data_IF_937345774004
#
_entry.id   IF_937345774004
#
_cell.length_a   1.000
_cell.length_b   1.000
_cell.length_c   1.000
_cell.angle_alpha   90.00
_cell.angle_beta   90.00
_cell.angle_gamma   90.00
#
_symmetry.space_group_name_H-M   'P 1'
#
loop_
_entity.id
_entity.type
_entity.pdbx_description
1 polymer ?
#
# COMPACT_ATOMS: atom_id res chain seq x y z
N UNK A 1 23.72 -66.79 33.15
CA UNK A 1 23.87 -65.85 33.61
C UNK A 1 25.11 -64.27 33.67
N UNK A 2 24.90 -63.71 32.43
CA UNK A 2 25.96 -62.92 32.37
C UNK A 2 26.11 -62.09 34.08
N UNK A 3 27.23 -62.13 34.76
CA UNK A 3 27.09 -61.18 35.56
C UNK A 3 28.94 -61.52 36.19
N UNK A 4 29.59 -60.52 37.05
CA UNK A 4 31.10 -60.56 37.47
C UNK A 4 30.88 -60.34 39.36
N UNK A 5 31.86 -61.09 39.96
CA UNK A 5 32.71 -61.01 41.14
C UNK A 5 32.71 -59.45 41.46
N UNK A 6 32.36 -58.81 42.08
CA UNK A 6 32.78 -57.59 42.56
C UNK A 6 33.51 -57.95 44.05
N UNK A 7 33.82 -57.11 44.78
CA UNK A 7 34.49 -56.58 46.20
C UNK A 7 33.89 -55.92 46.58
N UNK A 8 33.33 -55.45 46.55
CA UNK A 8 32.66 -54.19 47.14
C UNK A 8 33.93 -53.30 48.52
N UNK A 9 34.14 -51.87 48.64
CA UNK A 9 34.61 -51.96 49.42
C UNK A 9 34.84 -52.09 51.06
N UNK A 10 35.09 -53.14 52.13
CA UNK A 10 35.13 -53.08 53.33
C UNK A 10 34.93 -54.42 53.30
N UNK A 11 34.44 -55.31 52.46
CA UNK A 11 34.00 -56.25 52.04
C UNK A 11 35.25 -57.74 51.90
N UNK A 12 34.97 -58.68 52.90
CA UNK A 12 36.06 -59.73 52.82
C UNK A 12 35.82 -60.83 51.98
N UNK A 13 34.62 -61.03 51.22
CA UNK A 13 34.73 -61.85 50.40
C UNK A 13 33.72 -61.18 49.28
N UNK A 14 33.74 -61.87 47.62
CA UNK A 14 33.65 -60.95 46.51
C UNK A 14 31.82 -61.89 46.41
N UNK A 15 31.47 -60.50 46.12
CA UNK A 15 29.72 -60.85 45.76
C UNK A 15 29.88 -61.18 44.14
N UNK A 16 28.62 -61.57 43.87
CA UNK A 16 28.46 -62.13 42.31
C UNK A 16 27.15 -60.64 42.03
N UNK A 17 27.49 -59.86 40.91
CA UNK A 17 26.48 -59.13 40.54
C UNK A 17 25.90 -59.29 39.09
N UNK A 18 24.47 -60.10 39.07
CA UNK A 18 24.09 -60.22 37.73
C UNK A 18 24.29 -58.83 37.26
N UNK A 19 24.52 -59.30 36.18
CA UNK A 19 24.14 -57.91 34.97
C UNK A 19 22.99 -57.83 34.49
N UNK A 20 21.99 -57.58 35.55
CA UNK A 20 20.60 -57.75 35.44
C UNK A 20 19.98 -56.14 35.69
N UNK A 21 18.64 -55.51 35.73
CA UNK A 21 18.66 -54.63 36.02
C UNK A 21 18.43 -54.48 37.79
N UNK A 22 19.08 -53.31 38.18
CA UNK A 22 18.50 -53.41 39.68
C UNK A 22 17.21 -53.34 40.03
N UNK A 23 16.83 -54.03 41.00
CA UNK A 23 15.69 -53.83 41.45
C UNK A 23 14.91 -52.42 42.28
N UNK A 24 14.50 -51.99 42.79
CA UNK A 24 13.90 -50.54 42.97
C UNK A 24 14.65 -50.34 44.47
N UNK A 25 14.42 -51.70 44.96
CA UNK A 25 15.38 -51.45 46.64
C UNK A 25 16.96 -51.35 46.32
N UNK A 26 17.54 -51.80 45.47
CA UNK A 26 18.81 -52.04 45.34
C UNK A 26 18.92 -50.17 44.46
N UNK A 27 18.26 -49.85 43.59
CA UNK A 27 18.77 -48.40 43.38
C UNK A 27 18.31 -47.40 44.42
N UNK A 28 17.39 -47.49 44.95
CA UNK A 28 17.33 -46.84 46.26
C UNK A 28 18.55 -46.80 47.31
N UNK A 29 19.02 -48.15 47.75
CA UNK A 29 20.47 -47.87 48.35
C UNK A 29 21.43 -47.43 47.56
N UNK A 30 21.58 -47.16 46.19
CA UNK A 30 22.60 -46.89 45.38
C UNK A 30 22.57 -45.55 45.19
N UNK A 31 21.84 -44.80 45.87
CA UNK A 31 20.99 -43.70 46.11
C UNK A 31 20.24 -42.98 45.00
N UNK A 32 19.57 -43.59 43.95
CA UNK A 32 18.87 -43.39 42.93
C UNK A 32 17.93 -44.08 42.73
N UNK A 33 16.70 -43.67 43.80
CA UNK A 33 15.45 -43.58 43.94
C UNK A 33 14.57 -43.44 42.81
N UNK A 34 13.48 -44.55 42.44
CA UNK A 34 12.89 -44.27 41.49
C UNK A 34 12.18 -43.20 40.78
N UNK A 35 11.74 -42.62 42.46
CA UNK A 35 10.75 -41.53 42.32
C UNK A 35 11.85 -39.80 41.93
N UNK A 36 13.00 -39.81 42.11
CA UNK A 36 13.66 -38.85 41.93
C UNK A 36 14.05 -39.10 40.56
N UNK A 37 14.31 -40.27 39.96
CA UNK A 37 14.54 -40.55 38.64
C UNK A 37 13.45 -40.08 37.76
N UNK A 38 12.09 -39.89 38.23
CA UNK A 38 10.69 -39.99 37.69
C UNK A 38 10.52 -38.42 37.80
N UNK A 39 10.79 -37.83 39.04
CA UNK A 39 10.72 -36.21 39.24
C UNK A 39 11.73 -35.41 38.21
N UNK A 40 12.98 -36.27 38.23
CA UNK A 40 13.81 -35.66 37.12
C UNK A 40 13.54 -35.61 35.85
N UNK A 41 12.94 -36.55 35.16
CA UNK A 41 12.31 -36.63 33.64
C UNK A 41 10.99 -35.89 33.63
N UNK A 42 9.95 -35.60 34.73
CA UNK A 42 8.84 -34.48 34.68
C UNK A 42 9.45 -33.26 34.44
N UNK A 43 10.75 -33.06 35.17
CA UNK A 43 10.62 -31.60 35.30
C UNK A 43 11.33 -31.08 34.21
N UNK A 44 12.24 -32.15 33.36
CA UNK A 44 12.79 -31.99 32.19
C UNK A 44 12.47 -31.73 31.14
N UNK A 45 11.09 -32.77 30.76
CA UNK A 45 9.95 -32.39 30.35
C UNK A 45 8.98 -30.98 30.52
N UNK A 46 8.52 -30.51 31.45
CA UNK A 46 8.65 -29.37 31.57
C UNK A 46 9.44 -27.80 31.29
N UNK A 47 10.32 -28.06 31.44
CA UNK A 47 11.21 -27.11 31.66
C UNK A 47 11.51 -27.23 29.85
N UNK A 48 11.50 -28.53 29.23
CA UNK A 48 11.46 -28.84 27.78
C UNK A 48 10.17 -28.20 27.00
N UNK A 49 9.04 -28.11 27.25
CA UNK A 49 8.02 -27.42 27.18
C UNK A 49 7.39 -26.14 27.21
N UNK A 50 8.09 -25.93 28.17
CA UNK A 50 8.12 -23.71 28.66
C UNK A 50 9.38 -23.21 27.21
N UNK A 51 10.69 -24.15 27.35
CA UNK A 51 11.42 -23.88 26.77
C UNK A 51 10.83 -23.82 24.86
N UNK A 52 10.04 -24.67 24.22
CA UNK A 52 9.15 -24.55 23.24
C UNK A 52 8.25 -23.37 23.14
N UNK A 53 7.59 -23.24 24.05
CA UNK A 53 6.62 -22.30 24.52
C UNK A 53 7.29 -20.80 23.89
N UNK A 54 8.16 -20.78 24.71
CA UNK A 54 8.80 -19.33 24.57
C UNK A 54 9.49 -19.20 22.96
N UNK A 55 9.87 -20.08 22.46
CA UNK A 55 10.58 -19.79 21.15
C UNK A 55 9.94 -19.61 20.34
N UNK A 56 8.53 -20.47 20.22
CA UNK A 56 7.45 -20.17 19.50
C UNK A 56 6.52 -18.69 19.43
N UNK A 57 7.02 -18.18 21.11
CA UNK A 57 5.80 -16.98 20.93
C UNK A 57 6.89 -15.57 20.49
N UNK A 58 8.62 -16.12 20.93
CA UNK A 58 9.48 -15.44 19.59
C UNK A 58 9.62 -15.47 18.35
N UNK A 59 9.08 -16.35 17.64
CA UNK A 59 8.87 -16.62 16.13
C UNK A 59 7.53 -15.70 15.66
N UNK A 60 6.97 -15.88 16.70
CA UNK A 60 5.16 -15.10 16.62
C UNK A 60 5.52 -14.05 16.46
N UNK A 61 6.39 -13.00 17.53
CA UNK A 61 6.69 -11.86 17.54
C UNK A 61 7.35 -11.16 16.58
N UNK A 62 8.30 -12.26 16.12
CA UNK A 62 8.65 -11.59 14.44
C UNK A 62 8.28 -11.62 13.73
N UNK A 63 7.57 -13.21 12.80
CA UNK A 63 6.25 -13.05 12.05
C UNK A 63 5.47 -11.71 12.12
N UNK A 64 5.00 -11.39 13.12
CA UNK A 64 4.06 -10.20 13.52
C UNK A 64 4.40 -8.89 13.07
N UNK A 65 6.07 -8.86 13.26
CA UNK A 65 7.01 -7.21 13.20
C UNK A 65 7.37 -7.53 11.70
N UNK A 66 7.76 -8.97 11.09
CA UNK A 66 7.79 -8.57 9.33
C UNK A 66 6.85 -8.65 8.54
N UNK A 67 5.30 -9.00 9.29
CA UNK A 67 3.72 -9.08 8.39
C UNK A 67 3.92 -6.85 8.23
N UNK A 68 4.14 -6.50 9.46
CA UNK A 68 4.11 -5.09 9.92
C UNK A 68 4.82 -4.22 8.91
N UNK A 69 6.08 -4.62 8.54
CA UNK A 69 6.88 -3.79 7.75
C UNK A 69 6.66 -4.21 6.47
N UNK A 70 6.32 -5.46 5.92
CA UNK A 70 5.60 -5.60 4.54
C UNK A 70 4.40 -5.11 4.15
N UNK A 71 3.55 -4.57 5.11
CA UNK A 71 2.26 -4.35 5.17
C UNK A 71 2.76 -2.63 5.23
N UNK A 72 3.74 -1.84 5.63
CA UNK A 72 4.06 -0.60 5.32
C UNK A 72 4.69 -0.88 4.05
N UNK A 73 5.48 -1.53 3.40
CA UNK A 73 6.07 -1.13 2.40
C UNK A 73 4.95 -1.54 1.29
N UNK A 74 3.74 -2.15 1.55
CA UNK A 74 2.49 -2.31 0.78
C UNK A 74 1.97 -1.35 -0.14
N UNK A 75 1.95 -0.27 1.34
CA UNK A 75 1.25 0.76 1.49
C UNK A 75 2.47 2.15 0.42
N UNK A 76 3.56 1.84 0.81
CA UNK A 76 4.59 2.83 0.13
C UNK A 76 4.37 2.53 -1.46
N UNK A 77 4.47 1.55 -1.61
CA UNK A 77 4.75 1.01 -3.30
C UNK A 77 3.55 1.77 -3.49
N UNK A 78 2.04 1.58 -3.21
CA UNK A 78 0.88 1.90 -3.62
C UNK A 78 0.51 3.24 -3.16
N UNK A 79 1.33 3.84 -2.32
CA UNK A 79 1.64 5.33 -2.62
C UNK A 79 2.14 6.11 -3.71
N UNK A 80 2.80 5.08 -3.75
CA UNK A 80 4.05 5.67 -5.44
C UNK A 80 3.42 5.00 -6.68
N UNK A 81 2.43 4.15 -6.81
CA UNK A 81 2.08 3.27 -8.12
C UNK A 81 0.73 4.43 -8.00
N UNK A 82 0.37 5.26 -6.74
CA UNK A 82 -1.20 5.88 -7.28
C UNK A 82 -0.62 6.58 -8.05
N UNK A 83 -1.56 6.47 -9.46
CA UNK A 83 -1.65 7.56 -10.68
C UNK A 83 -1.68 8.64 -10.75
N UNK A 84 -0.84 9.54 -10.67
CA UNK A 84 -1.42 10.87 -10.71
C UNK A 84 -2.62 10.88 -11.20
N UNK A 85 -3.60 11.92 -10.88
CA UNK A 85 -4.61 11.39 -11.75
C UNK A 85 -4.32 12.31 -12.44
N UNK A 86 -4.59 11.75 -13.74
CA UNK A 86 -4.50 12.24 -14.91
C UNK A 86 -4.33 13.92 -14.95
N UNK A 87 -3.27 14.77 -14.81
CA UNK A 87 -3.76 15.97 -14.75
C UNK A 87 -3.31 16.07 -16.40
N UNK A 88 -4.63 16.55 -17.17
CA UNK A 88 -4.71 16.89 -18.75
C UNK A 88 -3.38 17.89 -18.61
N UNK A 89 -2.71 18.22 -19.08
CA UNK A 89 -1.90 19.33 -19.50
C UNK A 89 -2.59 20.61 -19.46
N UNK A 90 -2.15 21.51 -19.58
CA UNK A 90 -2.03 22.99 -19.92
C UNK A 90 -2.19 22.98 -21.33
N UNK A 91 -3.15 23.67 -21.81
CA UNK A 91 -3.26 23.68 -23.29
C UNK A 91 -3.35 25.64 -23.80
N UNK A 92 -2.43 25.25 -24.83
CA UNK A 92 -2.23 26.73 -25.45
C UNK A 92 -3.60 26.86 -25.84
N UNK A 93 -3.84 28.81 -25.78
CA UNK A 93 -5.23 29.54 -26.42
C UNK A 93 -5.72 29.31 -27.85
N UNK A 94 -4.60 28.68 -28.16
CA UNK A 94 -4.52 28.52 -30.31
C UNK A 94 -5.15 26.56 -30.40
N UNK A 95 -4.62 25.73 -29.22
CA UNK A 95 -4.70 24.77 -29.03
C UNK A 95 -5.91 24.73 -28.38
N UNK A 96 -6.75 25.26 -27.89
CA UNK A 96 -8.27 25.04 -27.34
C UNK A 96 -8.98 25.64 -28.38
N UNK A 97 -8.75 26.69 -28.93
CA UNK A 97 -9.58 27.78 -30.01
C UNK A 97 -9.78 26.42 -31.15
N UNK A 98 -8.47 26.05 -31.22
CA UNK A 98 -8.51 24.48 -32.80
C UNK A 98 -9.72 23.78 -32.22
N UNK A 99 -9.13 22.89 -31.13
CA UNK A 99 -9.81 21.88 -30.93
C UNK A 99 -11.45 22.06 -30.61
N UNK A 100 -11.64 23.14 -30.65
CA UNK A 100 -13.23 23.44 -30.44
C UNK A 100 -14.19 23.30 -31.75
N UNK A 101 -12.77 24.35 -32.70
CA UNK A 101 -13.18 24.30 -34.23
C UNK A 101 -13.67 22.80 -34.68
N UNK A 102 -12.70 21.76 -34.22
CA UNK A 102 -12.26 20.48 -34.96
C UNK A 102 -13.90 19.45 -34.28
N UNK A 103 -14.02 20.28 -33.22
CA UNK A 103 -15.21 19.36 -32.63
C UNK A 103 -16.10 20.11 -32.91
N UNK A 104 -16.37 21.13 -33.69
CA UNK A 104 -17.12 21.84 -34.13
C UNK A 104 -18.52 22.90 -33.57
N UNK A 105 -18.12 22.68 -32.30
CA UNK A 105 -18.35 24.10 -31.49
C UNK A 105 -18.11 25.48 -31.99
N UNK A 106 -17.45 25.69 -32.60
CA UNK A 106 -17.13 27.21 -33.22
C UNK A 106 -16.65 26.91 -34.87
N UNK A 107 -16.65 27.74 -35.46
CA UNK A 107 -16.36 27.82 -36.79
C UNK A 107 -14.92 27.94 -36.97
N UNK A 108 -14.00 27.46 -37.77
CA UNK A 108 -12.50 27.74 -38.11
C UNK A 108 -12.18 29.51 -38.16
N UNK A 109 -13.06 29.95 -38.74
CA UNK A 109 -13.28 31.52 -38.92
C UNK A 109 -13.12 32.38 -37.30
N UNK A 110 -14.17 31.78 -36.72
CA UNK A 110 -14.50 32.07 -35.16
C UNK A 110 -13.21 32.02 -34.58
N UNK A 111 -12.62 30.83 -34.59
CA UNK A 111 -11.04 30.51 -34.14
C UNK A 111 -10.32 31.28 -34.33
N UNK A 112 -9.64 31.40 -35.15
CA UNK A 112 -8.79 32.37 -35.63
C UNK A 112 -8.71 33.35 -35.39
N UNK A 113 -10.45 34.17 -35.70
CA UNK A 113 -10.73 35.75 -35.19
C UNK A 113 -10.26 35.59 -33.45
N UNK A 114 -10.49 34.64 -32.57
CA UNK A 114 -10.41 34.49 -31.49
C UNK A 114 -8.52 34.68 -30.97
N UNK A 115 -8.11 34.16 -31.68
CA UNK A 115 -6.56 33.92 -31.37
C UNK A 115 -5.74 34.64 -32.36
N UNK A 116 -6.33 35.42 -33.25
CA UNK A 116 -5.39 36.44 -33.70
C UNK A 116 -5.82 38.04 -32.85
N UNK A 117 -6.97 38.21 -32.84
CA UNK A 117 -7.66 39.40 -32.21
C UNK A 117 -8.52 39.82 -30.82
N UNK A 118 -8.46 38.49 -30.08
CA UNK A 118 -8.98 38.12 -29.24
C UNK A 118 -10.54 38.18 -29.12
N UNK A 119 -10.86 38.03 -29.88
CA UNK A 119 -11.89 38.26 -30.32
C UNK A 119 -13.00 36.65 -29.69
N UNK A 120 -13.99 36.81 -29.19
CA UNK A 120 -14.20 35.82 -28.23
C UNK A 120 -15.69 35.30 -29.45
N UNK A 121 -15.50 34.10 -29.56
CA UNK A 121 -16.62 33.34 -30.60
C UNK A 121 -18.02 33.15 -29.89
N UNK A 122 -19.23 33.79 -30.89
CA UNK A 122 -21.12 33.66 -30.35
C UNK A 122 -21.21 32.66 -29.36
N UNK A 123 -20.87 31.28 -29.46
CA UNK A 123 -21.33 30.36 -28.13
C UNK A 123 -20.77 31.02 -27.03
N UNK A 124 -19.54 30.82 -27.15
CA UNK A 124 -18.24 31.46 -25.70
C UNK A 124 -19.05 33.10 -25.09
N UNK A 125 -19.03 33.77 -26.36
CA UNK A 125 -19.71 35.29 -25.83
C UNK A 125 -21.20 34.88 -25.08
N UNK A 126 -21.84 34.27 -25.75
CA UNK A 126 -23.23 33.99 -24.99
C UNK A 126 -23.14 33.06 -23.75
N UNK A 127 -22.06 32.51 -23.25
CA UNK A 127 -21.84 31.57 -22.01
C UNK A 127 -21.47 33.05 -21.26
N UNK A 128 -20.58 33.81 -21.63
CA UNK A 128 -20.38 34.35 -20.78
C UNK A 128 -21.57 35.76 -20.51
N UNK A 129 -22.50 35.83 -20.75
CA UNK A 129 -23.35 36.82 -21.01
C UNK A 129 -24.21 36.03 -19.98
N UNK A 130 -24.77 35.19 -19.69
CA UNK A 130 -25.28 34.12 -18.61
C UNK A 130 -24.44 34.17 -17.74
N UNK A 131 -23.33 34.47 -17.52
CA UNK A 131 -22.81 34.86 -15.87
C UNK A 131 -23.60 35.95 -15.13
N UNK A 132 -23.58 36.07 -13.83
CA UNK A 132 -23.62 37.42 -13.29
C UNK A 132 -23.04 38.61 -13.55
N UNK A 133 -23.65 39.63 -13.76
CA UNK A 133 -22.94 41.12 -14.21
C UNK A 133 -21.81 41.04 -13.68
N UNK A 134 -21.70 40.98 -12.38
CA UNK A 134 -20.49 40.98 -11.66
C UNK A 134 -19.06 40.26 -11.92
N UNK A 135 -19.44 38.92 -13.01
CA UNK A 135 -18.34 38.14 -13.22
C UNK A 135 -17.83 38.16 -14.53
N UNK A 136 -18.73 38.85 -15.28
CA UNK A 136 -18.50 38.89 -17.24
C UNK A 136 -17.14 39.46 -17.51
N UNK A 137 -17.29 40.42 -16.50
CA UNK A 137 -15.72 41.25 -16.92
C UNK A 137 -14.30 40.26 -16.65
N UNK A 138 -14.51 39.94 -15.60
CA UNK A 138 -13.59 38.75 -15.14
C UNK A 138 -13.39 37.62 -16.09
N UNK A 139 -14.20 37.46 -16.77
CA UNK A 139 -14.37 35.90 -17.78
C UNK A 139 -13.89 36.21 -19.00
N UNK A 140 -14.58 37.53 -19.35
CA UNK A 140 -14.40 37.72 -20.82
C UNK A 140 -12.53 38.52 -20.43
N UNK A 141 -12.44 39.18 -19.77
CA UNK A 141 -10.77 39.24 -19.39
C UNK A 141 -9.53 37.84 -19.74
N UNK A 142 -10.22 36.88 -18.55
CA UNK A 142 -9.44 35.84 -18.68
C UNK A 142 -9.28 35.40 -19.96
N UNK A 143 -10.92 35.44 -20.55
CA UNK A 143 -10.47 34.21 -22.36
C UNK A 143 -9.79 34.79 -23.07
N UNK A 144 -9.87 36.36 -22.90
CA UNK A 144 -9.30 37.35 -23.79
C UNK A 144 -7.48 36.97 -23.81
N UNK A 145 -7.19 37.23 -22.40
CA UNK A 145 -5.98 37.63 -22.37
C UNK A 145 -5.08 36.02 -21.76
N UNK A 146 -5.85 34.90 -21.84
CA UNK A 146 -5.29 33.77 -21.48
C UNK A 146 -4.41 33.40 -22.11
N UNK A 147 -2.90 33.01 -22.24
CA UNK A 147 -2.24 32.28 -22.98
C UNK A 147 -2.43 30.92 -22.79
N UNK A 148 -2.38 30.55 -21.71
CA UNK A 148 -2.87 28.76 -21.47
C UNK A 148 -4.31 28.70 -20.36
N UNK A 149 -4.71 27.06 -21.16
CA UNK A 149 -5.93 26.86 -20.22
C UNK A 149 -5.71 25.75 -19.29
N UNK A 150 -5.83 25.47 -18.29
CA UNK A 150 -5.67 24.58 -17.23
C UNK A 150 -7.19 23.93 -17.04
N UNK A 151 -7.67 22.64 -17.39
CA UNK A 151 -8.89 21.69 -16.94
C UNK A 151 -9.25 22.19 -16.09
N UNK A 152 -8.52 21.70 -14.85
CA UNK A 152 -8.63 22.16 -13.50
C UNK A 152 -9.40 23.50 -13.26
N UNK A 153 -9.24 24.53 -14.31
CA UNK A 153 -9.67 25.84 -13.55
C UNK A 153 -11.49 25.89 -13.71
N UNK A 154 -11.62 26.44 -12.46
CA UNK A 154 -13.08 26.47 -12.25
C UNK A 154 -13.72 26.74 -13.75
N UNK A 155 -13.28 28.19 -14.09
CA UNK A 155 -14.10 28.84 -15.44
C UNK A 155 -14.53 27.71 -16.29
N UNK A 156 -13.20 26.96 -16.73
CA UNK A 156 -13.47 25.84 -17.77
C UNK A 156 -14.50 24.76 -17.35
N UNK A 157 -15.11 24.47 -16.50
CA UNK A 157 -15.79 23.89 -16.05
C UNK A 157 -17.34 24.53 -16.45
N UNK A 158 -17.11 25.39 -16.04
CA UNK A 158 -18.36 26.79 -16.11
C UNK A 158 -18.58 27.17 -17.44
N UNK A 159 -17.53 27.33 -18.39
CA UNK A 159 -17.97 27.09 -19.90
C UNK A 159 -18.25 26.56 -20.40
N UNK A 160 -17.47 25.46 -20.20
CA UNK A 160 -18.15 24.07 -20.67
C UNK A 160 -19.71 23.91 -20.51
N UNK A 161 -20.06 23.98 -19.67
CA UNK A 161 -21.37 23.19 -19.15
C UNK A 161 -22.22 24.60 -19.54
N UNK A 162 -22.01 25.85 -19.86
CA UNK A 162 -22.28 26.66 -20.60
C UNK A 162 -23.00 26.42 -22.16
N UNK A 163 -21.90 26.12 -23.09
CA UNK A 163 -21.66 25.51 -24.63
C UNK A 163 -22.34 24.19 -24.52
N UNK A 164 -22.56 23.44 -23.33
CA UNK A 164 -23.01 21.55 -23.88
C UNK A 164 -22.05 20.77 -23.41
N UNK A 165 -20.93 21.10 -22.94
CA UNK A 165 -19.99 19.82 -22.50
C UNK A 165 -19.69 19.25 -20.73
N UNK A 166 -20.20 18.22 -20.36
CA UNK A 166 -19.92 17.50 -19.21
C UNK A 166 -18.74 17.03 -19.17
N UNK A 167 -18.08 16.96 -18.20
CA UNK A 167 -16.88 16.93 -17.60
C UNK A 167 -16.07 15.85 -18.66
N UNK A 168 -16.57 14.61 -19.16
CA UNK A 168 -15.93 14.03 -20.19
C UNK A 168 -15.49 14.76 -21.16
N UNK A 169 -16.61 14.90 -21.82
CA UNK A 169 -16.24 15.66 -23.15
C UNK A 169 -15.11 17.01 -23.05
N UNK A 170 -14.84 17.40 -22.01
CA UNK A 170 -14.07 18.40 -22.01
C UNK A 170 -13.00 17.94 -21.54
N UNK A 171 -12.89 16.58 -20.77
CA UNK A 171 -11.80 16.05 -20.92
C UNK A 171 -10.91 15.40 -22.06
N UNK A 172 -11.49 15.05 -22.74
CA UNK A 172 -11.36 14.15 -24.78
C UNK A 172 -10.85 15.41 -25.01
N UNK A 173 -11.75 16.76 -24.87
CA UNK A 173 -11.52 17.90 -25.59
C UNK A 173 -9.97 18.17 -25.49
N UNK A 174 -9.91 18.23 -24.45
CA UNK A 174 -8.38 18.81 -24.02
C UNK A 174 -7.50 17.74 -23.80
N UNK A 175 -7.54 16.22 -23.74
CA UNK A 175 -6.44 15.50 -24.42
C UNK A 175 -6.59 15.13 -26.31
N UNK A 176 -7.54 15.72 -26.80
CA UNK A 176 -7.44 15.97 -28.68
C UNK A 176 -6.87 17.29 -28.71
N UNK A 177 -6.69 18.50 -28.10
CA UNK A 177 -6.13 19.63 -27.97
C UNK A 177 -4.55 20.13 -27.57
N UNK A 178 -4.05 18.87 -26.62
CA UNK A 178 -3.24 18.68 -25.97
C UNK A 178 -2.19 18.08 -27.75
N UNK A 179 -2.88 16.90 -28.21
CA UNK A 179 -2.16 16.62 -29.40
C UNK A 179 -2.18 17.57 -30.36
N UNK A 180 -2.71 18.63 -30.43
CA UNK A 180 -2.12 19.73 -31.72
C UNK A 180 -1.06 20.48 -31.85
#
# INVERSE_FOLDING_TARGET
MLGRHVTPLGATEAQFVASGALSPAQAEAAGFPLSAVLAGIDAAALAGRDAAVAEAAALRRERDALAGERDGLAAQLAAREAPAADVLPAISDRQFFQALALAGAITPDAALAAVMTGRLPAPIEAAVTALPAAERFAARMLLSGATAFERGHPMVAQLGAAIGYDAAALDALWRQAAAL
#
